data_IF_939636884683
#
_entry.id   IF_939636884683
#
_cell.length_a   1.000
_cell.length_b   1.000
_cell.length_c   1.000
_cell.angle_alpha   90.00
_cell.angle_beta   90.00
_cell.angle_gamma   90.00
#
_symmetry.space_group_name_H-M   'P 1'
#
loop_
_entity.id
_entity.type
_entity.pdbx_description
1 polymer ?
#
# COMPACT_ATOMS: atom_id res chain seq x y z
N UNK A 1 -2.80 -9.66 20.73
CA UNK A 1 -1.61 -9.58 19.28
C UNK A 1 -0.91 -8.92 19.45
N UNK A 2 -0.07 -8.96 19.76
CA UNK A 2 1.35 -8.23 19.51
C UNK A 2 2.10 -8.15 18.48
N UNK A 3 1.59 -7.67 17.23
CA UNK A 3 1.69 -7.13 16.11
C UNK A 3 1.70 -5.45 16.08
N UNK A 4 2.51 -4.70 15.66
CA UNK A 4 2.61 -3.32 15.41
C UNK A 4 2.39 -2.26 16.53
N UNK A 5 2.56 -1.32 16.33
CA UNK A 5 2.37 -0.17 17.94
C UNK A 5 1.03 -0.38 18.74
N UNK A 6 0.86 -0.46 19.61
CA UNK A 6 0.10 -1.39 20.39
C UNK A 6 -1.14 -0.12 20.34
N UNK A 7 -2.89 -0.74 19.81
CA UNK A 7 -4.13 0.19 19.92
C UNK A 7 -4.36 0.33 18.59
N UNK A 8 -2.91 -0.44 17.63
CA UNK A 8 -4.10 0.20 15.73
C UNK A 8 -3.37 -1.21 15.54
N UNK A 9 -4.40 -1.95 14.42
CA UNK A 9 -3.48 -2.57 13.03
C UNK A 9 -3.00 -2.02 12.05
N UNK A 10 -2.26 -2.50 11.78
CA UNK A 10 -1.20 -2.19 10.53
C UNK A 10 -1.16 -3.17 9.51
N UNK A 11 -0.89 -2.75 8.34
CA UNK A 11 -0.62 -3.75 6.86
C UNK A 11 0.09 -4.95 6.96
N UNK A 12 1.36 -4.47 8.00
CA UNK A 12 2.50 -5.17 8.48
C UNK A 12 1.57 -6.40 9.01
N UNK A 13 0.88 -6.27 9.67
CA UNK A 13 0.25 -6.98 10.76
C UNK A 13 -0.68 -8.13 10.16
N UNK A 14 -1.70 -7.96 8.83
CA UNK A 14 -2.23 -8.48 8.37
C UNK A 14 -1.60 -9.52 7.20
N UNK A 15 -0.46 -8.88 6.57
CA UNK A 15 0.73 -9.51 5.79
C UNK A 15 0.97 -10.96 6.97
N UNK A 16 1.78 -10.86 7.90
CA UNK A 16 2.20 -11.16 8.91
C UNK A 16 1.32 -12.61 8.80
N UNK A 17 0.13 -12.29 9.33
CA UNK A 17 -0.93 -13.18 9.24
C UNK A 17 -1.47 -13.76 7.69
N UNK A 18 -0.90 -13.31 7.32
CA UNK A 18 -1.48 -14.70 5.74
C UNK A 18 -0.41 -14.89 4.99
N UNK A 19 0.85 -14.86 5.35
CA UNK A 19 2.50 -15.07 4.83
C UNK A 19 2.46 -16.97 4.41
N UNK A 20 1.70 -17.64 5.82
CA UNK A 20 1.23 -19.19 5.04
C UNK A 20 1.08 -19.74 4.10
N UNK A 21 -0.26 -18.48 3.79
CA UNK A 21 -1.10 -18.84 2.41
C UNK A 21 -0.60 -18.18 1.14
N UNK A 22 0.23 -19.03 0.50
CA UNK A 22 1.11 -18.43 -0.93
C UNK A 22 0.25 -17.18 -1.48
N UNK A 23 -0.82 -17.86 -1.97
CA UNK A 23 -2.29 -17.61 -3.03
C UNK A 23 -2.82 -16.37 -2.13
N UNK A 24 -3.05 -16.10 -1.04
CA UNK A 24 -3.41 -14.61 -0.24
C UNK A 24 -2.28 -13.87 -0.43
N UNK A 25 -1.23 -14.45 0.18
CA UNK A 25 -0.31 -13.81 0.30
C UNK A 25 0.57 -12.73 -1.01
N UNK A 26 0.82 -13.68 -2.43
CA UNK A 26 1.19 -13.42 -3.52
C UNK A 26 0.02 -11.81 -4.09
N UNK A 27 -1.52 -12.40 -4.04
CA UNK A 27 -2.26 -11.21 -4.27
C UNK A 27 -2.68 -9.96 -3.30
N UNK A 28 -1.65 -10.33 -1.89
CA UNK A 28 -2.42 -8.74 -0.99
C UNK A 28 -0.53 -8.15 -1.27
N UNK A 29 0.26 -8.63 -1.67
CA UNK A 29 1.54 -7.94 -1.84
C UNK A 29 1.74 -7.48 -3.56
N UNK A 30 1.10 -8.00 -4.81
CA UNK A 30 0.44 -7.17 -5.68
C UNK A 30 -0.42 -5.94 -5.87
N UNK A 31 -1.68 -6.23 -4.94
CA UNK A 31 -2.47 -5.18 -4.55
C UNK A 31 -1.37 -3.80 -3.64
N UNK A 32 -0.72 -4.31 -2.50
CA UNK A 32 -0.36 -3.01 -2.53
C UNK A 32 1.33 -2.50 -2.80
N UNK A 33 1.71 -3.12 -3.82
CA UNK A 33 2.57 -2.45 -4.95
C UNK A 33 2.04 -1.65 -6.15
N UNK A 34 0.81 -2.45 -6.48
CA UNK A 34 0.06 -1.15 -7.44
C UNK A 34 -0.74 -0.19 -6.37
N UNK A 35 -1.05 -0.55 -5.52
CA UNK A 35 -1.43 1.13 -4.53
C UNK A 35 -0.43 2.15 -4.76
N UNK A 36 0.42 1.94 -4.60
CA UNK A 36 2.09 2.51 -4.09
C UNK A 36 2.23 3.08 -5.45
N UNK A 37 1.72 2.70 -6.70
CA UNK A 37 2.40 2.84 -8.28
C UNK A 37 1.05 4.38 -8.47
N UNK A 38 -0.31 3.67 -8.44
CA UNK A 38 -1.39 4.40 -8.02
C UNK A 38 -1.24 6.17 -7.91
N UNK A 39 -0.49 5.76 -6.30
CA UNK A 39 -0.15 6.84 -5.53
C UNK A 39 0.68 8.04 -6.14
N UNK A 40 1.73 7.23 -6.95
CA UNK A 40 2.67 8.00 -7.45
C UNK A 40 2.62 8.79 -8.85
N UNK A 41 1.99 7.48 -9.59
CA UNK A 41 1.19 8.41 -10.27
C UNK A 41 0.30 9.52 -10.44
N UNK A 42 -0.82 9.69 -9.70
CA UNK A 42 -1.78 10.52 -9.12
C UNK A 42 -1.24 11.97 -8.82
N UNK A 43 0.28 11.27 -7.65
CA UNK A 43 1.04 12.81 -7.14
C UNK A 43 1.78 13.19 -8.61
N UNK A 44 2.32 12.71 -9.55
CA UNK A 44 2.86 13.21 -10.67
C UNK A 44 1.85 14.29 -11.41
N UNK A 45 0.69 13.88 -12.08
CA UNK A 45 -0.45 13.95 -12.57
C UNK A 45 -0.67 15.69 -12.08
N UNK A 46 -0.82 15.60 -10.94
CA UNK A 46 -1.56 16.97 -9.92
C UNK A 46 -0.19 17.54 -9.95
N UNK A 47 0.74 17.43 -9.71
CA UNK A 47 1.77 18.28 -10.36
C UNK A 47 1.67 19.19 -11.29
N UNK A 48 2.01 18.15 -12.05
CA UNK A 48 1.80 18.80 -13.47
C UNK A 48 0.76 19.85 -13.89
N UNK A 49 -0.06 19.36 -13.40
CA UNK A 49 -1.39 20.08 -13.46
C UNK A 49 -1.12 21.98 -13.01
N UNK A 50 -0.34 21.62 -11.94
CA UNK A 50 -0.17 22.96 -11.22
C UNK A 50 0.34 23.49 -11.73
N UNK A 51 1.94 23.35 -12.63
CA UNK A 51 2.82 23.58 -13.26
C UNK A 51 1.94 24.63 -14.59
N UNK A 52 1.22 23.35 -15.74
CA UNK A 52 0.26 24.12 -16.74
C UNK A 52 -0.60 25.32 -16.30
N UNK A 53 -0.55 25.32 -15.02
CA UNK A 53 -2.17 26.72 -14.92
C UNK A 53 -1.23 27.63 -14.50
N UNK A 54 -0.11 28.05 -14.17
CA UNK A 54 0.65 29.84 -13.36
C UNK A 54 1.89 29.68 -14.55
#
# INVERSE_FOLDING_TARGET
MEMGRTGRVQVEDIVFLVRKDNRKYARVKDLLTMNEELKKARKAFDEVKFVTNA
#
